data_IF_841644667882
#
_entry.id   IF_841644667882
#
_cell.length_a   1.000
_cell.length_b   1.000
_cell.length_c   1.000
_cell.angle_alpha   90.00
_cell.angle_beta   90.00
_cell.angle_gamma   90.00
#
_symmetry.space_group_name_H-M   'P 1'
#
loop_
_entity.id
_entity.type
_entity.pdbx_description
1 polymer ?
#
# COMPACT_ATOMS: atom_id res chain seq x y z
N UNK A 1 -26.36 -24.80 -3.32
CA UNK A 1 -25.62 -23.75 -2.75
C UNK A 1 -26.50 -22.84 -2.14
N UNK A 2 -26.58 -22.07 -1.09
CA UNK A 2 -27.65 -21.81 -0.78
C UNK A 2 -27.14 -20.33 -1.35
N UNK A 3 -28.62 -19.05 -1.85
CA UNK A 3 -28.50 -18.21 -2.58
C UNK A 3 -28.21 -16.73 -1.69
N UNK A 4 -27.31 -16.01 -1.73
CA UNK A 4 -27.11 -14.76 -1.40
C UNK A 4 -28.20 -13.51 -1.54
N UNK A 5 -28.57 -12.85 -0.22
CA UNK A 5 -29.85 -11.98 -0.72
C UNK A 5 -28.96 -10.32 -0.98
N UNK A 6 -28.61 -10.20 -2.38
CA UNK A 6 -28.73 -9.08 -2.41
C UNK A 6 -29.38 -8.35 -2.19
N UNK A 7 -29.23 -7.17 -0.83
CA UNK A 7 -30.43 -6.44 -0.48
C UNK A 7 -31.19 -5.42 -1.57
N UNK A 8 -32.36 -5.61 -1.39
CA UNK A 8 -33.41 -4.77 -2.47
C UNK A 8 -33.46 -3.61 -1.66
N UNK A 9 -33.09 -2.32 -1.91
CA UNK A 9 -33.07 -0.93 -1.34
C UNK A 9 -33.08 -0.39 -1.83
N UNK A 10 -33.42 0.04 -3.73
CA UNK A 10 -32.99 1.36 -3.64
C UNK A 10 -33.52 2.56 -3.28
N UNK A 11 -32.47 3.86 -2.53
CA UNK A 11 -32.31 4.60 -2.15
C UNK A 11 -32.94 5.89 -2.79
N UNK A 12 -34.15 6.17 -2.86
CA UNK A 12 -35.08 7.28 -3.60
C UNK A 12 -34.66 8.16 -3.63
N UNK A 13 -33.38 8.81 -4.30
CA UNK A 13 -32.76 9.89 -5.00
C UNK A 13 -33.86 11.49 -5.24
N UNK A 14 -33.97 12.13 -4.29
CA UNK A 14 -34.85 13.10 -4.94
C UNK A 14 -34.69 13.83 -6.24
N UNK A 15 -35.27 13.91 -7.60
CA UNK A 15 -34.94 14.16 -8.33
C UNK A 15 -34.73 15.96 -8.91
N UNK A 16 -33.59 16.31 -8.09
CA UNK A 16 -33.68 17.96 -8.60
C UNK A 16 -33.05 17.95 -9.93
N UNK A 17 -33.59 18.34 -10.90
CA UNK A 17 -32.87 18.68 -12.36
C UNK A 17 -32.56 20.29 -12.31
N UNK A 18 -30.92 20.56 -12.12
CA UNK A 18 -30.74 22.00 -12.92
C UNK A 18 -31.07 21.95 -14.37
N UNK A 19 -31.81 22.79 -14.91
CA UNK A 19 -32.31 22.65 -16.23
C UNK A 19 -30.72 23.36 -16.76
N UNK A 20 -30.51 22.81 -17.87
CA UNK A 20 -29.26 22.84 -19.03
C UNK A 20 -29.44 24.35 -19.52
N UNK A 21 -28.87 25.74 -18.66
CA UNK A 21 -28.64 26.77 -19.46
C UNK A 21 -27.04 26.44 -20.44
N UNK A 22 -26.74 26.52 -21.25
CA UNK A 22 -25.77 26.35 -22.12
C UNK A 22 -24.65 27.87 -21.92
N UNK A 23 -23.63 27.98 -22.12
CA UNK A 23 -22.82 28.67 -21.60
C UNK A 23 -22.48 28.96 -20.45
N UNK A 24 -21.43 28.23 -19.61
CA UNK A 24 -20.14 28.57 -19.73
C UNK A 24 -19.11 27.16 -18.44
N UNK A 25 -18.30 26.88 -19.06
CA UNK A 25 -17.79 26.05 -18.54
C UNK A 25 -16.84 26.92 -17.91
N UNK A 26 -16.67 26.61 -16.25
CA UNK A 26 -15.88 27.50 -15.16
C UNK A 26 -14.85 26.79 -15.95
N UNK A 27 -13.42 27.69 -16.67
CA UNK A 27 -12.18 27.70 -16.85
C UNK A 27 -11.40 27.58 -15.32
N UNK A 28 -10.67 26.47 -15.09
CA UNK A 28 -9.87 26.87 -13.60
C UNK A 28 -8.48 27.05 -14.26
N UNK A 29 -8.13 28.48 -14.16
CA UNK A 29 -6.76 28.66 -14.29
C UNK A 29 -6.11 28.54 -13.15
N UNK A 30 -5.03 27.13 -12.77
CA UNK A 30 -4.22 26.95 -11.69
C UNK A 30 -3.61 28.28 -11.72
N UNK A 31 -3.14 29.22 -11.16
CA UNK A 31 -1.68 29.76 -10.94
C UNK A 31 -0.80 29.01 -9.96
N UNK A 32 0.27 29.45 -10.29
CA UNK A 32 1.27 28.98 -9.97
C UNK A 32 1.36 29.93 -8.42
N UNK A 33 0.71 29.26 -7.09
CA UNK A 33 0.71 29.78 -5.81
C UNK A 33 2.66 30.27 -5.92
N UNK A 34 2.71 31.51 -6.04
CA UNK A 34 4.29 32.14 -5.41
C UNK A 34 3.71 32.82 -3.67
N UNK A 35 3.53 31.65 -2.92
CA UNK A 35 3.45 31.92 -2.05
C UNK A 35 3.40 31.03 -0.47
N UNK A 36 4.38 31.19 0.30
CA UNK A 36 4.87 30.05 1.57
C UNK A 36 4.96 28.71 0.75
N UNK A 37 6.43 28.21 0.81
CA UNK A 37 6.64 26.70 1.17
C UNK A 37 6.70 26.15 2.60
N UNK A 38 5.09 26.12 2.75
CA UNK A 38 4.41 25.49 3.48
C UNK A 38 5.30 23.76 3.86
N UNK A 39 6.61 23.46 4.14
CA UNK A 39 7.25 22.80 4.09
C UNK A 39 6.29 21.65 4.65
N UNK A 40 5.92 20.70 4.09
CA UNK A 40 4.74 19.65 4.06
C UNK A 40 5.71 18.54 4.86
N UNK A 41 5.62 18.58 6.23
CA UNK A 41 7.02 17.48 6.71
C UNK A 41 6.33 16.35 6.62
N UNK A 42 6.92 15.32 5.73
CA UNK A 42 5.93 14.22 5.84
C UNK A 42 6.73 13.41 6.99
N UNK A 43 4.96 13.38 7.58
CA UNK A 43 4.93 13.08 9.23
C UNK A 43 5.03 11.30 9.29
N UNK A 44 6.54 11.34 9.69
CA UNK A 44 6.83 9.89 9.82
C UNK A 44 6.76 9.20 10.39
N UNK A 45 5.98 7.39 10.03
CA UNK A 45 5.61 6.86 11.02
C UNK A 45 6.05 6.63 12.78
N UNK A 46 5.46 6.61 13.38
CA UNK A 46 5.90 6.67 15.13
C UNK A 46 6.68 5.33 15.07
N UNK A 47 6.27 4.53 14.04
CA UNK A 47 7.20 2.74 14.74
C UNK A 47 7.32 2.74 13.25
N UNK A 48 8.86 1.90 12.74
CA UNK A 48 9.14 1.22 11.67
C UNK A 48 8.35 0.18 11.62
N UNK A 49 7.69 0.03 10.21
CA UNK A 49 6.70 -1.28 10.34
C UNK A 49 7.72 -2.57 9.85
N UNK A 50 8.89 -2.02 8.83
CA UNK A 50 9.52 -3.58 9.23
C UNK A 50 10.11 -4.03 10.55
N UNK A 51 10.20 -3.13 11.61
CA UNK A 51 10.31 -3.41 12.98
C UNK A 51 9.26 -4.35 13.48
N UNK A 52 8.15 -3.39 13.65
CA UNK A 52 6.76 -4.31 13.93
C UNK A 52 6.42 -6.19 13.27
N UNK A 53 6.93 -5.81 12.37
CA UNK A 53 7.14 -7.30 11.65
C UNK A 53 8.01 -8.18 11.96
N UNK A 54 9.36 -7.96 12.02
CA UNK A 54 10.07 -8.55 13.07
C UNK A 54 9.94 -9.27 14.09
N UNK A 55 9.00 -8.02 15.19
CA UNK A 55 8.57 -8.87 16.26
C UNK A 55 7.28 -9.75 16.36
N UNK A 56 6.55 -9.68 15.66
CA UNK A 56 5.45 -10.25 15.26
C UNK A 56 6.07 -11.70 14.64
N UNK A 57 6.89 -11.75 13.53
CA UNK A 57 7.36 -12.68 13.23
C UNK A 57 8.04 -14.07 14.26
N UNK A 58 8.87 -13.71 15.37
CA UNK A 58 9.13 -13.98 16.38
C UNK A 58 8.72 -14.35 17.37
N UNK A 59 7.74 -13.62 17.77
CA UNK A 59 6.30 -14.28 18.13
C UNK A 59 6.14 -15.44 17.89
N UNK A 60 5.74 -15.29 16.48
CA UNK A 60 5.27 -16.50 16.45
C UNK A 60 5.87 -17.59 16.06
N UNK A 61 7.44 -17.05 15.54
CA UNK A 61 8.37 -18.44 15.76
C UNK A 61 8.55 -19.36 17.21
N UNK A 62 8.41 -18.35 18.39
CA UNK A 62 8.48 -18.88 19.62
C UNK A 62 7.59 -19.21 19.77
N UNK A 63 6.15 -18.86 19.77
CA UNK A 63 4.31 -19.85 20.11
C UNK A 63 4.58 -21.42 19.18
N UNK A 64 5.22 -21.25 18.61
CA UNK A 64 4.88 -22.07 17.27
C UNK A 64 5.90 -23.61 17.39
N UNK A 65 7.48 -22.97 17.66
CA UNK A 65 8.46 -23.97 17.91
C UNK A 65 9.15 -24.00 19.42
N UNK A 66 8.59 -23.39 20.26
CA UNK A 66 9.08 -23.79 21.66
C UNK A 66 10.59 -22.48 21.91
N UNK A 67 10.77 -21.81 20.69
CA UNK A 67 11.58 -20.69 20.63
C UNK A 67 11.83 -19.88 22.33
N UNK A 68 12.72 -19.62 22.27
CA UNK A 68 12.86 -18.63 23.26
C UNK A 68 12.25 -17.19 22.30
N UNK A 69 12.33 -15.77 23.27
CA UNK A 69 11.81 -15.23 22.70
C UNK A 69 13.09 -14.28 21.72
N UNK A 70 14.33 -14.61 23.07
CA UNK A 70 15.58 -13.80 21.87
C UNK A 70 16.12 -14.86 21.35
N UNK A 71 16.10 -16.30 20.84
CA UNK A 71 16.20 -17.18 19.57
C UNK A 71 15.43 -16.86 18.35
N UNK A 72 14.19 -16.97 18.97
CA UNK A 72 12.88 -16.25 17.93
C UNK A 72 13.79 -14.91 17.00
N UNK A 73 14.10 -13.97 18.08
CA UNK A 73 14.65 -12.50 17.51
C UNK A 73 15.55 -13.10 16.58
N UNK A 74 16.73 -13.56 16.83
CA UNK A 74 17.79 -14.34 16.17
C UNK A 74 17.57 -14.28 14.79
N UNK A 75 16.64 -15.87 14.90
CA UNK A 75 15.85 -16.58 13.79
C UNK A 75 15.33 -15.57 12.70
N UNK A 76 14.34 -14.40 13.20
CA UNK A 76 13.47 -13.31 12.31
C UNK A 76 14.56 -12.40 11.87
N UNK A 77 16.09 -12.50 11.93
CA UNK A 77 16.51 -11.42 11.74
C UNK A 77 17.52 -11.98 10.48
N UNK A 78 17.76 -13.04 10.74
CA UNK A 78 18.52 -14.59 10.04
C UNK A 78 17.53 -14.62 8.41
N UNK A 79 16.43 -14.94 8.50
CA UNK A 79 15.09 -15.05 7.52
C UNK A 79 14.71 -13.38 6.84
N UNK A 80 14.72 -12.65 7.44
CA UNK A 80 14.56 -11.14 6.81
C UNK A 80 15.97 -10.28 6.58
N UNK A 81 17.00 -10.63 6.94
CA UNK A 81 18.30 -10.05 6.03
C UNK A 81 17.91 -10.03 5.28
N UNK A 82 18.70 -8.51 3.92
CA UNK A 82 18.91 -8.64 2.57
C UNK A 82 19.20 -9.97 1.89
N UNK A 83 18.15 -10.75 1.42
CA UNK A 83 18.93 -11.36 0.34
C UNK A 83 19.67 -10.75 -1.19
N UNK A 84 21.06 -11.80 -0.94
CA UNK A 84 22.04 -11.10 -1.99
C UNK A 84 21.13 -11.63 -3.32
N UNK A 85 20.50 -10.40 -4.34
CA UNK A 85 19.94 -10.81 -5.56
C UNK A 85 21.12 -12.09 -6.10
N UNK A 86 20.11 -12.91 -6.29
CA UNK A 86 21.00 -14.09 -7.11
C UNK A 86 21.19 -14.19 -7.97
N UNK A 87 22.39 -13.85 -9.12
CA UNK A 87 22.97 -13.14 -10.24
C UNK A 87 21.91 -13.49 -11.55
N UNK A 88 21.26 -13.86 -11.78
CA UNK A 88 20.00 -13.75 -12.68
C UNK A 88 19.28 -12.27 -12.35
N UNK A 89 20.99 -11.47 -12.90
CA UNK A 89 20.15 -10.03 -13.63
C UNK A 89 19.01 -10.25 -14.76
N UNK A 90 17.94 -9.42 -14.26
CA UNK A 90 17.38 -9.41 -16.24
C UNK A 90 17.73 -9.51 -17.27
N UNK A 91 18.88 -9.16 -17.43
CA UNK A 91 20.23 -9.48 -18.42
C UNK A 91 19.92 -10.83 -19.35
N UNK A 92 19.38 -12.13 -19.08
CA UNK A 92 19.36 -12.83 -19.33
C UNK A 92 18.32 -13.48 -20.39
N UNK A 93 17.17 -12.76 -19.84
CA UNK A 93 15.70 -12.57 -20.72
C UNK A 93 15.70 -12.10 -22.15
N UNK A 94 16.42 -11.15 -21.97
CA UNK A 94 16.31 -10.26 -23.39
C UNK A 94 17.58 -10.95 -24.36
N UNK A 95 18.32 -12.02 -24.11
CA UNK A 95 19.21 -12.62 -24.81
C UNK A 95 18.47 -13.41 -25.97
N UNK A 96 17.55 -14.18 -25.25
CA UNK A 96 16.70 -15.22 -26.11
C UNK A 96 15.69 -14.68 -27.34
N UNK A 97 15.68 -13.24 -27.61
CA UNK A 97 15.13 -12.37 -28.39
C UNK A 97 15.62 -12.14 -29.78
N UNK A 98 17.20 -11.82 -29.59
CA UNK A 98 18.07 -11.64 -30.47
C UNK A 98 17.82 -12.97 -31.83
N UNK A 99 17.62 -14.02 -31.33
CA UNK A 99 17.76 -14.92 -32.72
C UNK A 99 16.66 -14.94 -33.74
#
# INVERSE_FOLDING_TARGET
>A
MPALPFNTSASSSPSNSPTLSPTATPSIVLHPASGASHKKELHKPKEDPAQAYRIRYAQYLAATFGFSMQAAMAEADSQLAPRRSSGSSMSEAESLRSI
#
